data_IF_393027212169
#
_entry.id   IF_393027212169
#
_cell.length_a   1.000
_cell.length_b   1.000
_cell.length_c   1.000
_cell.angle_alpha   90.00
_cell.angle_beta   90.00
_cell.angle_gamma   90.00
#
_symmetry.space_group_name_H-M   'P 1'
#
loop_
_entity.id
_entity.type
_entity.pdbx_description
1 polymer ?
#
# COMPACT_ATOMS: atom_id res chain seq x y z
N UNK A 1 10.36 -6.85 -13.08
CA UNK A 1 8.85 -6.76 -12.54
C UNK A 1 8.80 -6.40 -11.20
N UNK A 2 8.46 -4.96 -10.22
CA UNK A 2 8.83 -4.95 -8.63
C UNK A 2 7.40 -5.85 -8.15
N UNK A 3 7.56 -6.01 -6.98
CA UNK A 3 6.65 -6.56 -5.85
C UNK A 3 6.81 -5.53 -4.52
N UNK A 4 5.73 -5.59 -4.17
CA UNK A 4 5.34 -5.46 -2.64
C UNK A 4 5.19 -6.34 -1.77
N UNK A 5 6.02 -6.11 -0.98
CA UNK A 5 5.92 -7.29 0.21
C UNK A 5 5.36 -6.28 1.34
N UNK A 6 4.67 -7.22 2.36
CA UNK A 6 3.69 -6.82 3.30
C UNK A 6 4.23 -7.20 4.62
N UNK A 7 5.27 -6.96 5.25
CA UNK A 7 5.43 -7.18 6.45
C UNK A 7 4.90 -6.94 7.89
N UNK A 8 5.02 -7.45 9.01
CA UNK A 8 4.43 -7.29 10.09
C UNK A 8 5.48 -7.68 11.24
N UNK A 9 6.24 -6.72 12.08
CA UNK A 9 7.14 -7.14 12.86
C UNK A 9 8.50 -8.34 12.55
N UNK A 10 8.53 -7.97 11.29
CA UNK A 10 9.62 -8.60 10.58
C UNK A 10 9.31 -9.84 9.65
N UNK A 11 8.11 -10.44 9.62
CA UNK A 11 7.37 -11.26 9.29
C UNK A 11 6.83 -10.67 7.89
N UNK A 12 7.15 -11.55 6.84
CA UNK A 12 6.50 -10.98 5.78
C UNK A 12 5.24 -11.68 5.49
N UNK A 13 4.03 -11.27 5.31
CA UNK A 13 2.63 -12.05 5.39
C UNK A 13 1.47 -11.91 4.04
N UNK A 14 2.69 -11.43 3.22
CA UNK A 14 2.24 -11.47 1.46
C UNK A 14 3.03 -10.52 0.85
N UNK A 15 2.74 -11.37 -0.27
CA UNK A 15 3.64 -10.69 -1.22
C UNK A 15 2.53 -10.54 -2.43
N UNK A 16 2.30 -9.08 -3.13
CA UNK A 16 1.79 -8.41 -4.11
C UNK A 16 2.54 -8.03 -5.59
N UNK A 17 2.41 -8.67 -6.55
CA UNK A 17 3.08 -8.25 -7.87
C UNK A 17 2.84 -6.49 -7.85
N UNK A 18 3.27 -5.79 -8.19
CA UNK A 18 3.15 -4.44 -8.51
C UNK A 18 3.24 -4.51 -10.06
N UNK A 19 1.93 -3.92 -10.18
CA UNK A 19 1.40 -4.08 -12.07
C UNK A 19 1.81 -2.34 -12.07
N UNK A 20 1.83 -1.92 -13.68
CA UNK A 20 1.52 -0.72 -13.96
C UNK A 20 -0.10 -0.37 -14.06
N UNK A 21 -0.22 1.28 -13.37
CA UNK A 21 -1.23 1.81 -13.24
C UNK A 21 -1.73 1.84 -11.31
N UNK A 22 -2.55 1.66 -11.12
CA UNK A 22 -3.02 2.51 -9.33
C UNK A 22 -3.07 1.44 -8.84
N UNK A 23 -2.68 1.35 -7.45
CA UNK A 23 -3.06 0.10 -6.53
C UNK A 23 -3.66 0.85 -5.45
N UNK A 24 -4.12 0.92 -4.37
CA UNK A 24 -4.41 1.15 -3.45
C UNK A 24 -4.66 0.45 -2.33
N UNK A 25 -4.29 1.09 -0.85
CA UNK A 25 -3.81 0.60 0.34
C UNK A 25 -4.84 1.52 1.51
N UNK A 26 -5.52 0.41 1.78
CA UNK A 26 -6.12 0.89 3.22
C UNK A 26 -6.90 -0.20 3.93
N UNK A 27 -8.02 -0.05 5.19
CA UNK A 27 -8.13 -0.97 6.00
C UNK A 27 -9.31 -1.69 5.02
N UNK A 28 -10.64 -0.85 4.64
CA UNK A 28 -11.07 -0.94 4.10
C UNK A 28 -11.13 -1.81 2.61
N UNK A 29 -12.62 -2.49 2.98
CA UNK A 29 -12.29 -4.04 2.00
C UNK A 29 -12.19 -3.68 -0.02
N UNK A 30 -12.64 -2.22 -0.02
CA UNK A 30 -13.14 -1.94 -1.36
C UNK A 30 -11.73 -1.22 -1.68
N UNK A 31 -10.27 -1.61 -1.17
CA UNK A 31 -8.79 -1.30 -1.46
C UNK A 31 -8.30 -2.66 -1.75
N UNK A 32 -7.32 -2.36 -3.61
CA UNK A 32 -6.80 -3.42 -3.73
C UNK A 32 -5.95 -4.34 -2.68
N UNK A 33 -5.26 -3.32 -1.93
CA UNK A 33 -4.62 -3.89 -0.53
C UNK A 33 -5.45 -3.96 0.52
N UNK A 34 -5.98 -4.88 1.35
CA UNK A 34 -6.35 -4.46 2.42
C UNK A 34 -5.92 -4.78 3.75
N UNK A 35 -5.39 -3.84 4.11
CA UNK A 35 -4.47 -4.05 5.21
C UNK A 35 -5.35 -3.82 6.86
N UNK A 36 -5.99 -5.06 7.00
CA UNK A 36 -7.23 -5.01 8.33
C UNK A 36 -6.48 -4.58 9.78
N UNK A 37 -5.86 -3.79 9.90
CA UNK A 37 -5.52 -2.88 11.12
C UNK A 37 -6.26 -1.79 11.30
N UNK A 38 -6.36 -1.49 13.31
CA UNK A 38 -7.11 0.01 13.22
C UNK A 38 -6.45 0.54 13.12
N UNK A 39 -4.83 1.22 13.18
CA UNK A 39 -3.75 2.29 12.89
C UNK A 39 -3.98 2.43 11.21
N UNK A 40 -4.84 2.04 10.42
CA UNK A 40 -4.91 1.95 8.75
C UNK A 40 -6.25 2.58 8.43
N UNK A 41 -5.66 3.86 7.79
CA UNK A 41 -7.15 4.50 7.17
C UNK A 41 -8.14 3.64 6.50
N UNK A 42 -9.50 3.92 6.42
CA UNK A 42 -10.31 3.22 5.47
C UNK A 42 -9.82 3.11 4.06
N UNK A 43 -9.05 4.68 3.27
CA UNK A 43 -8.02 4.60 2.03
C UNK A 43 -6.99 5.71 2.61
N UNK A 44 -5.85 4.91 2.58
CA UNK A 44 -5.04 5.00 3.71
C UNK A 44 -3.84 5.95 2.94
N UNK A 45 -3.43 4.54 1.51
CA UNK A 45 -2.33 5.24 0.72
C UNK A 45 -2.65 4.72 -0.78
N UNK A 46 -2.03 5.41 -2.10
CA UNK A 46 -2.30 4.78 -3.04
C UNK A 46 -0.48 4.39 -3.46
N UNK A 47 -0.55 3.54 -4.67
CA UNK A 47 0.91 3.43 -5.10
C UNK A 47 0.55 3.66 -6.60
N UNK A 48 0.88 4.10 -7.54
CA UNK A 48 0.81 4.79 -8.53
C UNK A 48 2.26 4.52 -9.75
N UNK A 49 2.26 3.40 -10.19
CA UNK A 49 3.22 2.79 -11.35
C UNK A 49 3.04 3.90 -12.45
N UNK A 50 4.04 4.06 -13.13
CA UNK A 50 4.59 4.43 -14.39
C UNK A 50 5.50 4.06 -15.02
N UNK A 51 5.32 3.37 -15.63
CA UNK A 51 6.64 3.23 -16.69
C UNK A 51 7.64 1.85 -15.77
N UNK A 52 8.70 2.51 -14.93
CA UNK A 52 9.38 1.36 -14.28
C UNK A 52 9.24 2.31 -13.08
N UNK A 53 8.88 3.48 -12.87
CA UNK A 53 9.01 4.07 -11.61
C UNK A 53 7.76 4.17 -10.32
N UNK A 54 7.74 3.74 -9.33
CA UNK A 54 6.96 4.07 -8.53
C UNK A 54 6.71 5.08 -7.46
N UNK A 55 5.46 5.46 -7.50
CA UNK A 55 5.01 6.76 -6.46
C UNK A 55 4.24 6.27 -5.64
N UNK A 56 4.54 6.93 -4.22
CA UNK A 56 3.68 5.99 -2.75
C UNK A 56 2.65 7.71 -2.59
N UNK A 57 1.47 8.01 -2.51
CA UNK A 57 0.43 8.94 -2.44
C UNK A 57 0.08 8.43 -1.10
N UNK A 58 0.17 9.78 0.05
CA UNK A 58 -0.17 8.98 0.92
C UNK A 58 -2.26 9.88 0.63
N UNK A 59 -3.53 9.44 1.19
CA UNK A 59 -4.65 9.99 1.13
C UNK A 59 -5.17 10.73 2.17
N UNK A 60 -4.23 11.69 2.92
CA UNK A 60 -4.48 12.36 3.91
C UNK A 60 -4.94 11.28 5.07
N UNK A 61 -4.24 10.31 5.33
CA UNK A 61 -4.17 9.39 6.32
C UNK A 61 -3.96 10.07 7.59
N UNK A 62 -4.90 9.10 8.81
CA UNK A 62 -4.53 9.88 9.87
C UNK A 62 -3.42 9.50 10.59
N UNK A 63 -2.73 8.58 10.53
CA UNK A 63 -1.54 8.12 10.97
C UNK A 63 -0.02 8.74 10.00
N UNK A 64 -0.27 8.90 8.51
CA UNK A 64 0.56 9.12 8.06
C UNK A 64 1.20 8.24 7.06
N UNK A 65 1.85 8.14 5.93
CA UNK A 65 2.95 6.87 4.97
C UNK A 65 4.42 8.25 5.42
N UNK A 66 5.02 6.93 5.72
CA UNK A 66 6.46 7.57 5.55
C UNK A 66 7.43 5.88 4.85
N UNK A 67 8.34 6.97 3.91
CA UNK A 67 9.13 6.50 3.09
C UNK A 67 10.85 6.44 3.68
N UNK A 68 11.52 5.49 3.72
CA UNK A 68 12.85 5.41 4.02
C UNK A 68 13.84 5.21 2.87
#
# INVERSE_FOLDING_TARGET
MAKLIISREGEETRTVPLAKGRVSLGRRRLNDIVLAHPAVSGEHAVIVTILDDSYLEDLASTNGSFVN
#
